data_IF_763005180622
#
_entry.id   IF_763005180622
#
_cell.length_a   1.000
_cell.length_b   1.000
_cell.length_c   1.000
_cell.angle_alpha   90.00
_cell.angle_beta   90.00
_cell.angle_gamma   90.00
#
_symmetry.space_group_name_H-M   'P 1'
#
loop_
_entity.id
_entity.type
_entity.pdbx_description
1 polymer ?
#
# COMPACT_ATOMS: atom_id res chain seq x y z
N UNK A 1 -26.10 -25.69 32.81
CA UNK A 1 -26.27 -24.11 33.58
C UNK A 1 -25.48 -23.95 34.39
N UNK A 2 -24.24 -23.46 34.13
CA UNK A 2 -23.78 -22.72 35.38
C UNK A 2 -23.33 -21.40 35.52
N UNK A 3 -24.08 -20.88 35.11
CA UNK A 3 -24.08 -19.09 34.52
C UNK A 3 -24.22 -18.37 36.01
N UNK A 4 -25.08 -19.03 36.75
CA UNK A 4 -25.40 -17.89 37.99
C UNK A 4 -24.50 -17.92 38.99
N UNK A 5 -23.65 -18.56 39.05
CA UNK A 5 -22.53 -18.36 40.03
C UNK A 5 -21.36 -17.10 39.63
N UNK A 6 -21.65 -16.99 38.18
CA UNK A 6 -20.61 -15.82 37.40
C UNK A 6 -21.27 -14.66 37.81
N UNK A 7 -22.41 -14.28 37.54
CA UNK A 7 -23.05 -12.98 37.56
C UNK A 7 -23.11 -12.51 39.31
N UNK A 8 -23.21 -13.53 40.11
CA UNK A 8 -22.99 -13.07 41.72
C UNK A 8 -21.87 -12.20 42.10
N UNK A 9 -21.04 -12.28 41.54
CA UNK A 9 -19.52 -11.56 41.95
C UNK A 9 -19.40 -10.74 41.79
N UNK A 10 -18.59 -9.49 41.43
CA UNK A 10 -17.95 -8.28 41.30
C UNK A 10 -16.70 -9.11 40.26
N UNK A 11 -16.31 -10.09 40.61
CA UNK A 11 -15.04 -10.86 39.93
C UNK A 11 -15.42 -11.35 38.76
N UNK A 12 -16.83 -12.42 39.29
CA UNK A 12 -17.33 -13.08 38.18
C UNK A 12 -18.23 -11.95 36.98
N UNK A 13 -18.61 -11.19 37.29
CA UNK A 13 -19.03 -10.41 36.49
C UNK A 13 -17.86 -9.82 35.06
N UNK A 14 -16.86 -9.34 35.84
CA UNK A 14 -15.47 -8.60 34.99
C UNK A 14 -15.09 -10.11 34.19
N UNK A 15 -14.97 -11.16 34.91
CA UNK A 15 -14.28 -12.53 34.00
C UNK A 15 -15.76 -12.68 33.60
N UNK A 16 -16.62 -12.26 33.69
CA UNK A 16 -17.80 -13.23 31.95
C UNK A 16 -17.71 -11.82 30.71
N UNK A 17 -17.52 -10.83 31.11
CA UNK A 17 -16.74 -9.86 29.80
C UNK A 17 -15.58 -9.76 29.50
N UNK A 18 -14.68 -9.74 30.71
CA UNK A 18 -13.37 -9.71 30.41
C UNK A 18 -12.69 -10.53 28.99
N UNK A 19 -13.34 -12.22 29.66
CA UNK A 19 -12.47 -13.23 28.83
C UNK A 19 -13.01 -13.16 27.29
N UNK A 20 -14.07 -13.30 27.15
CA UNK A 20 -14.54 -13.14 25.70
C UNK A 20 -13.83 -12.05 25.01
N UNK A 21 -13.79 -11.11 25.70
CA UNK A 21 -13.29 -9.84 24.72
C UNK A 21 -11.71 -10.27 24.66
N UNK A 22 -10.89 -10.56 25.78
CA UNK A 22 -9.75 -11.09 25.96
C UNK A 22 -9.58 -11.98 24.21
N UNK A 23 -9.89 -13.09 24.26
CA UNK A 23 -10.46 -13.93 23.27
C UNK A 23 -10.51 -13.41 22.29
N UNK A 24 -11.19 -12.73 21.41
CA UNK A 24 -11.76 -11.84 20.52
C UNK A 24 -10.46 -11.03 19.98
N UNK A 25 -10.10 -10.54 20.72
CA UNK A 25 -8.95 -9.61 21.14
C UNK A 25 -7.78 -10.14 20.41
N UNK A 26 -7.50 -11.39 20.93
CA UNK A 26 -5.98 -12.44 20.54
C UNK A 26 -6.54 -12.98 19.21
N UNK A 27 -7.81 -13.40 19.00
CA UNK A 27 -8.56 -13.77 17.45
C UNK A 27 -7.93 -12.51 16.23
N UNK A 28 -7.91 -11.65 16.75
CA UNK A 28 -7.91 -10.57 15.71
C UNK A 28 -6.43 -9.99 15.38
N UNK A 29 -6.13 -9.92 16.42
CA UNK A 29 -4.70 -9.22 16.73
C UNK A 29 -3.64 -10.77 16.23
N UNK A 30 -4.03 -11.92 16.20
CA UNK A 30 -3.27 -13.23 15.25
C UNK A 30 -3.29 -13.22 13.96
N UNK A 31 -5.15 -12.66 13.91
CA UNK A 31 -5.51 -12.35 12.41
C UNK A 31 -4.56 -11.24 11.39
N UNK A 32 -4.40 -10.03 11.93
CA UNK A 32 -3.15 -8.75 11.85
C UNK A 32 -2.15 -9.54 11.67
N UNK A 33 -1.40 -10.30 12.75
CA UNK A 33 0.07 -10.58 12.58
C UNK A 33 0.26 -11.44 11.45
N UNK A 34 -0.79 -12.42 10.86
CA UNK A 34 -1.00 -13.71 9.99
C UNK A 34 -1.07 -13.19 8.74
N UNK A 35 -1.54 -11.47 8.63
CA UNK A 35 -2.11 -11.15 7.53
C UNK A 35 -2.92 -11.20 6.65
N UNK A 36 -4.04 -12.23 8.25
CA UNK A 36 -5.29 -12.63 7.31
C UNK A 36 -6.78 -11.77 7.35
N UNK A 37 -6.08 -10.69 8.49
CA UNK A 37 -7.26 -9.49 8.52
C UNK A 37 -6.69 -8.29 7.12
N UNK A 38 -7.03 -7.81 6.85
CA UNK A 38 -7.11 -6.80 6.20
C UNK A 38 -6.56 -5.10 7.23
N UNK A 39 -5.37 -4.87 7.49
CA UNK A 39 -5.12 -3.42 7.84
C UNK A 39 -5.62 -2.61 7.00
N UNK A 40 -6.67 -1.91 6.80
CA UNK A 40 -7.10 -1.49 5.89
C UNK A 40 -6.74 0.12 5.84
N UNK A 41 -5.53 1.06 5.69
CA UNK A 41 -5.19 1.95 5.57
C UNK A 41 -6.01 2.86 5.22
N UNK A 42 -7.18 3.69 5.35
CA UNK A 42 -8.12 4.85 5.32
C UNK A 42 -7.16 5.58 4.11
N UNK A 43 -7.39 5.40 2.66
CA UNK A 43 -6.81 6.34 1.86
C UNK A 43 -7.51 7.22 1.62
N UNK A 44 -6.72 8.30 1.43
CA UNK A 44 -7.28 9.50 0.43
C UNK A 44 -8.27 9.45 -0.86
N UNK A 45 -9.50 9.69 -0.66
CA UNK A 45 -10.58 9.23 -1.60
C UNK A 45 -9.85 10.18 -2.99
N UNK A 46 -9.17 10.29 -3.47
CA UNK A 46 -8.13 10.78 -4.45
C UNK A 46 -7.11 10.01 -4.56
N UNK A 47 -7.47 9.89 -6.44
CA UNK A 47 -5.88 9.31 -6.97
C UNK A 47 -4.97 10.03 -7.22
N UNK A 48 -4.21 10.20 -7.48
CA UNK A 48 -2.65 10.12 -7.77
C UNK A 48 -1.86 9.82 -8.71
N UNK A 49 -0.84 10.24 -9.24
CA UNK A 49 -0.72 10.03 -9.98
C UNK A 49 1.54 9.94 -9.76
N UNK A 50 1.96 9.00 -9.88
CA UNK A 50 3.65 8.85 -10.19
C UNK A 50 3.84 8.62 -11.27
N UNK A 51 5.06 9.26 -11.62
CA UNK A 51 5.73 9.48 -12.64
C UNK A 51 7.17 9.28 -11.96
N UNK A 52 8.16 8.28 -13.15
CA UNK A 52 9.53 8.20 -12.75
C UNK A 52 10.42 8.00 -14.13
N UNK A 53 11.47 8.48 -14.29
CA UNK A 53 12.24 8.41 -15.76
C UNK A 53 12.64 6.62 -15.70
N UNK A 54 12.81 6.45 -14.28
CA UNK A 54 13.60 5.31 -14.23
C UNK A 54 12.85 4.82 -12.85
N UNK A 55 13.13 3.46 -12.41
CA UNK A 55 12.65 2.58 -11.20
C UNK A 55 13.39 1.56 -11.08
N UNK A 56 14.21 1.07 -10.23
CA UNK A 56 14.73 0.31 -9.68
C UNK A 56 14.61 -0.57 -8.40
N UNK A 57 13.97 -1.75 -8.38
CA UNK A 57 13.47 -2.24 -7.03
C UNK A 57 13.95 -3.96 -7.13
N UNK A 58 14.10 -4.12 -5.69
CA UNK A 58 14.17 -5.70 -5.11
C UNK A 58 13.40 -6.03 -4.26
N UNK A 59 12.85 -7.14 -4.42
CA UNK A 59 12.01 -7.84 -3.69
C UNK A 59 10.31 -7.62 -4.17
N UNK A 60 10.18 -7.50 -5.00
CA UNK A 60 9.07 -7.34 -5.78
C UNK A 60 8.06 -8.23 -5.97
N UNK A 61 6.37 -8.59 -5.53
CA UNK A 61 6.06 -8.93 -6.00
C UNK A 61 4.26 -7.85 -5.98
N UNK A 62 3.14 -8.76 -7.06
CA UNK A 62 2.28 -8.28 -7.62
C UNK A 62 0.77 -8.72 -7.37
N UNK A 63 -0.22 -8.20 -6.84
CA UNK A 63 -1.47 -9.37 -6.42
C UNK A 63 -2.82 -8.68 -6.57
N UNK A 64 -3.76 -9.05 -7.09
CA UNK A 64 -5.18 -7.80 -6.94
C UNK A 64 -5.22 -7.73 -4.76
N UNK A 65 -5.98 -7.06 -4.81
CA UNK A 65 -6.13 -6.24 -3.78
C UNK A 65 -7.46 -5.40 -3.48
N UNK A 66 -7.70 -4.70 -2.41
CA UNK A 66 -8.79 -3.75 -2.26
C UNK A 66 -8.13 -2.40 -1.69
N UNK A 67 -8.33 -1.24 -2.17
CA UNK A 67 -8.02 -0.27 -1.23
C UNK A 67 -9.27 0.39 -0.90
N UNK A 68 -9.44 0.65 0.41
CA UNK A 68 -10.38 1.03 1.42
C UNK A 68 -10.38 2.40 1.54
N UNK A 69 -11.41 3.65 1.04
CA UNK A 69 -11.25 4.97 1.65
C UNK A 69 -11.92 4.58 3.39
N UNK A 70 -11.39 6.15 4.01
CA UNK A 70 -12.08 6.40 5.37
C UNK A 70 -13.27 6.60 5.23
N UNK A 71 -13.98 6.60 3.91
CA UNK A 71 -15.24 6.60 3.98
C UNK A 71 -16.38 4.76 3.77
N UNK A 72 -15.37 3.99 3.85
CA UNK A 72 -15.79 2.42 3.41
C UNK A 72 -15.57 1.89 2.06
N UNK A 73 -15.42 3.33 1.24
CA UNK A 73 -15.97 2.97 -0.26
C UNK A 73 -14.17 2.05 -0.48
N UNK A 74 -14.68 0.89 -0.94
CA UNK A 74 -13.85 -0.14 -1.85
C UNK A 74 -13.38 0.30 -2.94
N UNK A 75 -12.06 0.30 -3.36
CA UNK A 75 -11.58 0.34 -5.02
C UNK A 75 -10.82 -0.68 -5.45
N UNK A 76 -10.78 -1.56 -6.50
CA UNK A 76 -10.44 -2.49 -6.45
C UNK A 76 -9.01 -2.17 -7.06
N UNK A 77 -7.72 -2.72 -6.71
CA UNK A 77 -5.91 -2.57 -7.08
C UNK A 77 -5.28 -3.51 -7.15
N UNK A 78 -4.59 -3.11 -8.19
CA UNK A 78 -3.19 -4.05 -7.95
C UNK A 78 -2.09 -3.61 -7.23
N UNK A 79 -1.62 -4.18 -6.14
CA UNK A 79 -0.84 -4.01 -4.96
C UNK A 79 0.51 -4.62 -5.27
N UNK A 80 0.91 -3.99 -5.15
CA UNK A 80 2.44 -3.76 -6.00
C UNK A 80 3.66 -3.76 -4.68
N UNK A 81 4.38 -4.76 -4.17
CA UNK A 81 5.27 -4.34 -2.79
C UNK A 81 6.83 -4.59 -3.74
N UNK A 82 7.69 -3.50 -2.83
CA UNK A 82 8.92 -3.87 -3.39
C UNK A 82 9.42 -3.60 -2.04
N UNK A 83 10.76 -4.53 -1.98
CA UNK A 83 11.35 -4.07 -0.25
C UNK A 83 12.81 -3.03 -0.41
N UNK A 84 12.85 -2.73 -1.72
CA UNK A 84 13.93 -1.59 -1.79
C UNK A 84 13.47 -1.07 -3.44
N UNK A 85 13.31 0.13 -3.59
CA UNK A 85 13.20 0.59 -4.32
C UNK A 85 14.16 2.33 -4.59
N UNK A 86 14.70 2.39 -5.76
CA UNK A 86 15.35 3.98 -6.31
C UNK A 86 14.44 4.55 -7.16
N UNK A 87 13.96 5.35 -7.32
CA UNK A 87 13.65 6.54 -8.51
C UNK A 87 13.79 7.66 -8.69
N UNK A 88 13.94 7.38 -10.04
CA UNK A 88 15.26 8.71 -10.64
C UNK A 88 13.84 9.34 -11.26
N UNK A 89 13.87 11.01 -10.94
CA UNK A 89 13.45 12.37 -11.40
C UNK A 89 12.04 11.88 -11.36
N UNK A 90 11.32 11.25 -10.06
CA UNK A 90 10.25 11.42 -9.34
C UNK A 90 9.30 12.84 -9.35
N UNK A 91 8.53 12.32 -10.26
CA UNK A 91 6.86 13.34 -10.25
C UNK A 91 5.71 12.39 -9.41
N UNK A 92 5.26 13.15 -8.62
CA UNK A 92 4.10 13.07 -7.75
C UNK A 92 3.20 14.05 -8.00
N UNK A 93 1.76 14.02 -8.42
CA UNK A 93 0.45 14.90 -8.54
C UNK A 93 -1.06 14.12 -8.39
N UNK A 94 -1.34 14.91 -6.96
CA UNK A 94 -2.80 14.89 -6.54
C UNK A 94 -3.76 16.01 -7.61
N UNK A 95 -4.87 16.20 -7.97
CA UNK A 95 -5.40 16.77 -8.02
C UNK A 95 -7.00 16.54 -7.67
N UNK A 96 -7.39 17.88 -7.01
CA UNK A 96 -8.43 17.95 -6.42
C UNK A 96 -9.53 19.05 -6.54
N UNK A 97 -10.84 19.07 -6.79
CA UNK A 97 -11.52 19.90 -7.04
C UNK A 97 -12.09 20.77 -5.87
N UNK A 98 -11.85 22.27 -6.01
CA UNK A 98 -12.51 22.95 -4.36
C UNK A 98 -13.25 24.37 -5.31
N UNK A 99 -13.92 24.82 -3.79
CA UNK A 99 -14.52 25.88 -4.17
C UNK A 99 -13.98 27.05 -4.83
N UNK A 100 -12.53 27.37 -5.68
CA UNK A 100 -11.93 28.05 -5.44
C UNK A 100 -11.00 27.55 -6.98
N UNK A 101 -11.85 26.18 -7.37
CA UNK A 101 -10.97 25.78 -8.46
C UNK A 101 -9.88 24.45 -8.62
N UNK A 102 -9.42 24.26 -9.44
CA UNK A 102 -8.83 22.74 -9.68
C UNK A 102 -7.74 23.23 -8.46
N UNK A 103 -7.35 22.76 -7.63
CA UNK A 103 -6.03 22.95 -6.56
C UNK A 103 -4.96 21.01 -6.77
N UNK A 104 -3.89 21.59 -7.30
CA UNK A 104 -3.35 20.37 -7.72
C UNK A 104 -2.14 20.64 -6.35
N UNK A 105 -1.39 19.52 -5.86
CA UNK A 105 -0.34 19.14 -5.59
C UNK A 105 0.77 18.27 -6.17
N UNK A 106 1.76 18.90 -6.74
CA UNK A 106 2.59 18.55 -7.47
C UNK A 106 4.19 18.36 -6.07
N UNK A 107 4.40 17.17 -6.60
CA UNK A 107 5.60 16.65 -5.71
C UNK A 107 6.88 16.21 -6.63
N UNK A 108 8.30 16.65 -6.53
CA UNK A 108 9.35 16.47 -7.80
C UNK A 108 10.54 16.34 -6.49
N UNK A 109 11.16 15.14 -6.37
CA UNK A 109 12.25 14.37 -6.14
C UNK A 109 13.33 13.64 -6.97
N UNK A 110 14.23 12.93 -6.63
CA UNK A 110 15.36 12.36 -7.30
C UNK A 110 15.72 12.75 -8.76
N UNK A 111 16.08 14.26 -8.50
CA UNK A 111 16.56 15.02 -9.74
C UNK A 111 17.77 14.80 -9.79
N UNK A 112 19.14 15.57 -10.98
CA UNK A 112 20.22 15.52 -10.98
C UNK A 112 21.05 14.63 -10.40
N UNK A 113 20.99 13.44 -10.72
CA UNK A 113 21.46 12.14 -10.44
C UNK A 113 21.57 11.58 -8.70
N UNK A 114 20.44 12.49 -8.26
CA UNK A 114 20.35 11.96 -6.48
C UNK A 114 19.04 11.17 -6.84
N UNK A 115 18.78 9.70 -7.02
CA UNK A 115 17.43 8.67 -7.03
C UNK A 115 16.29 9.40 -5.52
N UNK A 116 15.69 9.31 -5.81
CA UNK A 116 15.04 9.24 -4.44
C UNK A 116 14.71 7.57 -3.82
N UNK A 117 14.74 7.40 -2.73
CA UNK A 117 14.79 6.00 -2.32
C UNK A 117 13.71 5.33 -1.39
N UNK A 118 13.23 4.21 -1.50
CA UNK A 118 12.11 3.70 -0.78
C UNK A 118 12.50 2.31 0.10
N UNK A 119 11.99 1.95 1.07
CA UNK A 119 11.93 0.73 1.67
C UNK A 119 10.73 0.25 2.34
N UNK A 120 10.55 -1.16 1.95
CA UNK A 120 8.88 -1.49 2.35
C UNK A 120 8.09 -1.15 1.67
N UNK A 121 8.21 -0.61 0.00
CA UNK A 121 7.22 0.30 -0.21
C UNK A 121 6.01 -0.80 -0.90
N UNK A 122 4.72 -0.57 -0.51
CA UNK A 122 3.54 -0.93 -0.85
C UNK A 122 2.98 0.32 -1.93
N UNK A 123 2.15 -0.40 -2.92
CA UNK A 123 1.51 0.84 -3.86
C UNK A 123 0.40 0.06 -3.96
N UNK A 124 -0.53 0.56 -4.16
CA UNK A 124 -1.96 0.68 -4.56
C UNK A 124 -2.41 0.95 -5.97
N UNK A 125 -2.63 0.62 -7.10
CA UNK A 125 -2.49 0.73 -8.29
C UNK A 125 -3.87 0.52 -8.89
N UNK A 126 -4.24 1.32 -9.74
CA UNK A 126 -5.40 1.26 -11.09
C UNK A 126 -4.78 0.78 -12.18
N UNK A 127 -3.16 1.52 -12.74
CA UNK A 127 -3.06 1.76 -13.72
C UNK A 127 -1.18 1.44 -13.61
N UNK A 128 -0.75 0.82 -14.45
CA UNK A 128 0.73 0.57 -14.07
C UNK A 128 1.73 1.00 -16.25
N UNK A 129 2.60 1.66 -16.38
CA UNK A 129 2.76 2.18 -17.44
C UNK A 129 4.21 2.27 -17.93
N UNK A 130 4.92 1.78 -18.62
CA UNK A 130 6.54 1.66 -18.28
C UNK A 130 6.85 0.59 -19.00
N UNK A 131 8.63 0.10 -19.57
CA UNK A 131 9.07 -0.67 -19.89
C UNK A 131 9.98 -1.26 -18.68
N UNK A 132 9.18 -3.26 -18.79
CA UNK A 132 9.77 -3.51 -17.42
C UNK A 132 10.45 -4.57 -17.79
N UNK A 133 11.21 -4.70 -17.26
CA UNK A 133 12.59 -6.42 -17.09
C UNK A 133 12.37 -6.38 -15.30
N UNK A 134 12.12 -7.69 -15.46
CA UNK A 134 12.09 -9.00 -14.27
C UNK A 134 13.45 -9.51 -14.36
N UNK A 135 13.98 -9.90 -13.17
CA UNK A 135 15.02 -10.56 -12.78
C UNK A 135 14.42 -12.06 -12.27
N UNK A 136 14.59 -13.12 -12.19
CA UNK A 136 13.76 -14.48 -11.58
C UNK A 136 12.62 -14.03 -11.63
N UNK A 137 11.62 -13.94 -12.95
CA UNK A 137 9.98 -13.69 -12.38
C UNK A 137 9.41 -15.19 -12.20
N UNK A 138 8.54 -15.27 -11.80
CA UNK A 138 7.30 -16.33 -11.43
C UNK A 138 6.17 -15.62 -11.84
N UNK A 139 5.56 -15.91 -12.79
CA UNK A 139 4.13 -15.62 -12.95
C UNK A 139 2.94 -16.56 -12.71
N UNK A 140 1.56 -16.44 -11.98
CA UNK A 140 0.77 -17.53 -11.74
C UNK A 140 0.76 -18.08 -10.66
N UNK A 141 1.62 -17.56 -9.10
CA UNK A 141 2.01 -17.81 -8.40
C UNK A 141 0.50 -17.12 -7.01
N UNK A 142 0.21 -18.49 -6.23
CA UNK A 142 -0.31 -18.45 -5.51
C UNK A 142 -0.11 -17.12 -4.53
N UNK A 143 -0.65 -15.63 -4.47
CA UNK A 143 -0.88 -14.74 -3.50
C UNK A 143 -0.48 -14.72 -1.77
N UNK A 144 -0.61 -15.76 -1.46
CA UNK A 144 -0.03 -15.80 0.02
C UNK A 144 1.14 -16.55 -0.05
N UNK A 145 1.81 -16.98 -1.07
CA UNK A 145 3.13 -17.75 -1.35
C UNK A 145 3.94 -16.88 -2.25
N UNK A 146 3.88 -15.10 -1.85
CA UNK A 146 4.62 -14.54 -2.78
C UNK A 146 5.86 -14.20 -2.29
N UNK A 147 7.21 -14.17 -2.21
CA UNK A 147 8.28 -13.61 -1.63
C UNK A 147 8.68 -12.75 -1.16
N UNK A 148 7.86 -11.70 -0.82
CA UNK A 148 8.13 -10.68 -0.24
C UNK A 148 7.13 -10.92 0.97
N UNK A 149 6.80 -9.62 2.05
CA UNK A 149 6.39 -10.46 3.44
C UNK A 149 5.35 -10.43 3.62
N UNK A 150 4.61 -9.18 2.89
CA UNK A 150 3.19 -8.82 2.43
C UNK A 150 2.75 -9.96 1.97
N UNK A 151 1.28 -9.95 2.12
CA UNK A 151 0.94 -11.37 1.21
C UNK A 151 -0.33 -10.87 0.62
N UNK A 152 -1.06 -11.72 -0.60
CA UNK A 152 -2.44 -11.40 -1.15
C UNK A 152 -3.08 -13.01 -0.54
N UNK A 153 -4.67 -12.91 -0.81
CA UNK A 153 -5.00 -14.13 -0.77
C UNK A 153 -5.01 -14.79 -1.09
N UNK A 154 -5.01 -16.10 -0.34
CA UNK A 154 -5.04 -17.20 -0.50
C UNK A 154 -6.28 -18.12 -2.10
N UNK A 155 -5.06 -18.63 -3.04
CA UNK A 155 -5.90 -18.84 -4.31
C UNK A 155 -6.36 -17.71 -5.04
N UNK A 156 -5.35 -16.86 -4.68
CA UNK A 156 -5.74 -15.53 -5.45
C UNK A 156 -4.22 -15.38 -6.72
N UNK A 157 -4.24 -15.05 -7.43
CA UNK A 157 -3.32 -14.80 -8.91
C UNK A 157 -2.09 -13.73 -8.21
N UNK A 158 -0.60 -13.80 -8.46
CA UNK A 158 0.02 -13.08 -8.34
C UNK A 158 1.44 -13.61 -8.83
N UNK A 159 2.03 -12.51 -9.12
CA UNK A 159 3.83 -12.55 -9.79
C UNK A 159 4.66 -11.96 -8.67
N UNK A 160 5.82 -12.32 -8.66
CA UNK A 160 6.69 -11.80 -8.04
C UNK A 160 8.01 -11.83 -8.54
N UNK A 161 9.46 -11.21 -8.21
CA UNK A 161 10.63 -11.31 -8.93
C UNK A 161 11.49 -10.86 -7.36
N UNK A 162 13.15 -11.20 -8.17
CA UNK A 162 13.98 -10.74 -7.05
C UNK A 162 14.27 -9.59 -7.68
N UNK A 163 14.42 -8.53 -8.93
CA UNK A 163 14.63 -7.61 -9.27
C UNK A 163 13.63 -7.04 -10.38
N UNK A 164 13.25 -5.93 -10.22
CA UNK A 164 12.76 -5.41 -11.10
C UNK A 164 13.37 -3.60 -11.49
N UNK A 165 12.98 -3.65 -13.29
CA UNK A 165 13.49 -2.17 -13.60
C UNK A 165 12.37 -1.92 -14.57
N UNK A 166 12.11 -0.57 -14.36
CA UNK A 166 11.13 -0.36 -15.17
C UNK A 166 11.31 1.82 -15.58
N UNK A 167 11.53 1.41 -17.08
CA UNK A 167 12.08 2.72 -17.61
C UNK A 167 10.70 3.56 -18.18
N UNK A 168 10.41 4.72 -18.08
CA UNK A 168 9.39 5.66 -18.42
C UNK A 168 8.15 5.56 -17.12
N UNK A 169 8.48 4.95 -15.99
CA UNK A 169 6.86 4.22 -14.72
C UNK A 169 6.05 5.42 -14.93
N UNK A 170 5.43 5.17 -15.63
CA UNK A 170 3.33 6.13 -14.93
C UNK A 170 2.53 5.06 -13.91
N UNK A 171 2.18 5.91 -13.35
CA UNK A 171 1.41 4.83 -12.56
C UNK A 171 0.37 5.72 -11.93
N UNK A 172 -1.10 5.16 -12.28
CA UNK A 172 -2.03 5.88 -11.13
C UNK A 172 -2.42 5.41 -10.02
N UNK A 173 -2.40 5.83 -8.86
CA UNK A 173 -2.38 5.10 -7.63
C UNK A 173 -3.73 5.73 -6.71
N UNK A 174 -4.26 4.69 -6.25
CA UNK A 174 -4.91 5.09 -4.35
C UNK A 174 -4.34 4.90 -3.40
N UNK A 175 -3.42 4.17 -3.35
CA UNK A 175 -2.42 4.44 -1.89
C UNK A 175 -1.02 4.28 -2.49
N UNK A 176 -0.05 4.77 -1.52
CA UNK A 176 1.25 4.43 -1.64
C UNK A 176 1.93 4.58 -0.04
N UNK A 177 2.67 3.36 0.41
CA UNK A 177 3.07 3.35 1.89
C UNK A 177 4.64 2.77 1.58
N UNK A 178 5.73 3.37 2.61
CA UNK A 178 6.81 3.07 2.74
C UNK A 178 6.91 3.14 3.88
N UNK A 179 7.93 1.88 4.74
CA UNK A 179 8.75 2.20 6.08
C UNK A 179 9.60 3.12 5.90
N UNK A 180 10.16 3.73 5.27
CA UNK A 180 11.02 4.81 4.75
C UNK A 180 11.18 5.62 3.25
N UNK A 181 10.33 6.47 3.07
CA UNK A 181 10.85 7.30 1.45
C UNK A 181 12.03 8.22 1.49
N UNK A 182 13.14 8.36 1.07
CA UNK A 182 14.01 9.70 0.98
C UNK A 182 13.78 10.15 -0.15
N UNK A 183 12.86 11.64 -0.38
CA UNK A 183 12.95 12.09 -1.32
C UNK A 183 13.97 13.23 -1.48
N UNK A 184 14.98 12.66 -2.01
CA UNK A 184 16.48 13.40 -2.15
C UNK A 184 15.88 14.71 -3.07
N UNK A 185 16.21 15.74 -2.92
CA UNK A 185 16.17 16.91 -3.46
C UNK A 185 15.01 17.50 -3.94
N UNK A 186 13.85 16.67 -2.77
CA UNK A 186 12.00 17.51 -2.65
C UNK A 186 11.94 19.12 -3.05
N UNK A 187 11.25 18.74 -3.56
CA UNK A 187 10.30 20.27 -4.81
C UNK A 187 9.12 19.92 -4.22
N UNK A 188 8.25 20.70 -3.44
CA UNK A 188 6.78 20.71 -3.45
C UNK A 188 5.76 22.24 -3.73
N UNK A 189 5.24 21.93 -4.71
CA UNK A 189 4.23 23.15 -5.16
C UNK A 189 3.01 22.42 -5.13
N UNK A 190 2.16 24.17 -5.08
CA UNK A 190 0.51 24.16 -5.47
C UNK A 190 0.45 24.19 -6.73
N UNK A 191 -0.46 23.91 -7.35
CA UNK A 191 -0.74 24.18 -8.67
C UNK A 191 -2.13 24.26 -9.15
N UNK A 192 -2.52 24.67 -10.23
CA UNK A 192 -3.80 25.12 -10.90
C UNK A 192 -4.11 23.33 -11.82
N UNK A 193 -3.95 22.24 -11.13
CA UNK A 193 -4.02 21.35 -11.50
C UNK A 193 -3.48 20.66 -12.28
N UNK A 194 -2.15 21.23 -12.20
CA UNK A 194 -0.60 20.42 -12.81
C UNK A 194 -0.76 18.85 -12.91
N UNK A 195 -0.51 17.80 -13.93
CA UNK A 195 -0.15 16.70 -13.26
C UNK A 195 0.76 16.17 -13.97
N UNK A 196 1.51 15.00 -13.44
CA UNK A 196 2.80 14.31 -13.91
C UNK A 196 2.92 14.12 -15.52
N UNK A 197 1.32 13.77 -15.96
CA UNK A 197 1.26 12.89 -17.18
C UNK A 197 0.05 13.34 -17.23
#
# INVERSE_FOLDING_TARGET
>A
MKFSSLTGSRAGRVLLTAVPVALALSVLGAGVANGAVPVSFAVSGSQFKIGASELNGTGFSQYSGVALEKTGKPHAVAIANIKSATLADLCQSVVSDTPLGKLGILIQAGGGGKPATASDLQLGMTDLQGDATFTNIRIGVDASTVNTTAKGEAGGFAQDADALKIVGLKQTAWSTQAGTFALNGLHLQLTNGTECF
#
